data_IF_012181652288
#
_entry.id   IF_012181652288
#
_cell.length_a   1.000
_cell.length_b   1.000
_cell.length_c   1.000
_cell.angle_alpha   90.00
_cell.angle_beta   90.00
_cell.angle_gamma   90.00
#
_symmetry.space_group_name_H-M   'P 1'
#
loop_
_entity.id
_entity.type
_entity.pdbx_description
1 polymer ?
#
# COMPACT_ATOMS: atom_id res chain seq x y z
N UNK A 1 33.23 76.00 -28.83
CA UNK A 1 33.37 74.68 -28.90
C UNK A 1 33.96 73.80 -27.98
N UNK A 2 34.13 74.06 -26.94
CA UNK A 2 34.62 73.70 -25.95
C UNK A 2 33.42 72.75 -24.92
N UNK A 3 32.08 73.09 -24.66
CA UNK A 3 31.06 72.63 -24.45
C UNK A 3 30.60 71.52 -25.15
N UNK A 4 30.17 71.74 -26.50
CA UNK A 4 29.98 70.22 -27.44
C UNK A 4 30.56 69.29 -27.49
N UNK A 5 32.25 69.54 -27.08
CA UNK A 5 32.72 68.17 -27.18
C UNK A 5 32.68 67.69 -25.91
N UNK A 6 32.67 68.39 -24.91
CA UNK A 6 32.55 67.53 -23.65
C UNK A 6 31.28 66.78 -23.45
N UNK A 7 30.07 67.31 -23.99
CA UNK A 7 28.92 66.78 -24.16
C UNK A 7 28.84 65.50 -25.17
N UNK A 8 28.95 65.57 -26.33
CA UNK A 8 29.84 64.06 -26.93
C UNK A 8 30.16 63.02 -26.95
N UNK A 9 31.46 63.63 -25.33
CA UNK A 9 32.31 62.27 -24.22
C UNK A 9 31.38 61.83 -24.12
N UNK A 10 30.44 62.51 -23.09
CA UNK A 10 29.78 62.46 -21.78
C UNK A 10 28.55 61.21 -22.44
N UNK A 11 28.06 61.57 -23.56
CA UNK A 11 27.36 60.94 -24.98
C UNK A 11 27.51 58.98 -24.73
N UNK A 12 28.94 59.64 -25.33
CA UNK A 12 29.65 58.20 -25.54
C UNK A 12 29.89 57.65 -24.39
N UNK A 13 30.29 58.15 -23.09
CA UNK A 13 30.38 57.11 -21.88
C UNK A 13 28.87 56.53 -21.33
N UNK A 14 27.88 57.84 -21.72
CA UNK A 14 26.86 56.77 -21.15
C UNK A 14 26.30 55.78 -22.08
N UNK A 15 26.13 55.63 -23.86
CA UNK A 15 26.25 54.38 -23.98
C UNK A 15 27.24 53.08 -23.83
N UNK A 16 28.46 53.11 -23.12
CA UNK A 16 28.89 51.94 -22.49
C UNK A 16 28.21 51.55 -21.07
N UNK A 17 27.17 52.16 -20.58
CA UNK A 17 26.74 51.68 -19.78
C UNK A 17 25.68 50.84 -19.51
N UNK A 18 25.18 50.30 -20.67
CA UNK A 18 23.93 49.75 -21.42
C UNK A 18 24.75 47.93 -21.45
N UNK A 19 25.71 47.48 -21.04
CA UNK A 19 25.90 46.36 -21.18
C UNK A 19 24.81 44.93 -19.99
N UNK A 20 23.41 45.30 -20.65
CA UNK A 20 22.69 44.13 -19.98
C UNK A 20 23.89 42.56 -20.05
N UNK A 21 24.60 42.29 -18.55
CA UNK A 21 24.99 40.89 -18.97
C UNK A 21 24.22 39.94 -18.57
N UNK A 22 23.65 39.09 -19.78
CA UNK A 22 22.81 38.18 -19.23
C UNK A 22 24.04 36.88 -18.29
N UNK A 23 23.38 37.20 -17.38
CA UNK A 23 23.66 36.13 -15.98
C UNK A 23 23.35 34.60 -16.59
N UNK A 24 24.12 33.97 -17.42
CA UNK A 24 24.13 32.65 -18.34
C UNK A 24 24.18 31.82 -16.80
N UNK A 25 23.37 30.90 -16.15
CA UNK A 25 24.50 30.43 -15.32
C UNK A 25 24.77 28.66 -15.96
N UNK A 26 25.65 28.82 -14.91
CA UNK A 26 26.79 28.13 -15.97
C UNK A 26 25.56 26.05 -16.11
N UNK A 27 25.01 25.92 -17.53
CA UNK A 27 24.69 24.74 -17.86
C UNK A 27 25.78 23.73 -17.37
N UNK A 28 25.74 23.05 -16.44
CA UNK A 28 26.39 21.66 -15.59
C UNK A 28 26.88 20.90 -16.98
N UNK A 29 27.79 20.11 -16.98
CA UNK A 29 27.78 18.72 -17.48
C UNK A 29 26.78 17.89 -17.93
N UNK A 30 26.70 17.03 -18.77
CA UNK A 30 25.77 16.22 -19.15
C UNK A 30 25.59 15.72 -17.38
N UNK A 31 24.34 15.29 -17.27
CA UNK A 31 23.83 14.63 -15.97
C UNK A 31 24.59 13.44 -15.76
N UNK A 32 25.51 12.92 -14.68
CA UNK A 32 25.88 11.59 -14.48
C UNK A 32 24.76 10.89 -14.15
N UNK A 33 24.59 9.54 -15.15
CA UNK A 33 23.89 8.72 -14.69
C UNK A 33 24.24 7.36 -14.60
N UNK A 34 25.41 7.47 -13.92
CA UNK A 34 26.00 5.86 -13.56
C UNK A 34 26.18 6.13 -11.74
N UNK A 35 25.90 4.78 -11.46
CA UNK A 35 25.90 3.83 -10.21
C UNK A 35 27.40 4.43 -9.64
N UNK A 36 27.85 4.60 -8.43
CA UNK A 36 28.43 4.52 -7.34
C UNK A 36 29.11 2.85 -7.75
N UNK A 37 30.45 3.22 -7.47
CA UNK A 37 31.01 1.42 -8.03
C UNK A 37 31.62 1.40 -6.44
N UNK A 38 31.27 0.22 -5.63
CA UNK A 38 32.72 -0.41 -4.93
C UNK A 38 33.57 -0.47 -5.03
N UNK A 39 35.17 0.31 -4.75
CA UNK A 39 36.21 -0.41 -4.96
C UNK A 39 36.94 -0.65 -4.47
N UNK A 40 36.49 -1.01 -2.79
CA UNK A 40 37.40 -1.57 -1.77
C UNK A 40 36.51 -2.69 -0.97
N UNK A 41 36.32 -3.52 -0.09
CA UNK A 41 35.81 -3.54 1.01
C UNK A 41 36.93 -4.14 2.55
N UNK A 42 36.63 -4.03 3.30
CA UNK A 42 37.42 -4.34 4.35
C UNK A 42 36.55 -4.92 5.15
N UNK A 43 36.47 -6.12 6.00
CA UNK A 43 37.48 -7.52 5.41
C UNK A 43 36.86 -7.62 3.81
N UNK A 44 37.75 -8.17 2.75
CA UNK A 44 37.50 -8.41 1.72
C UNK A 44 35.88 -9.24 1.24
N UNK A 45 35.21 -9.17 0.44
CA UNK A 45 34.19 -9.76 -0.23
C UNK A 45 34.54 -11.55 0.40
N UNK A 46 33.97 -12.19 0.21
CA UNK A 46 34.17 -13.48 0.42
C UNK A 46 35.02 -14.11 1.38
N UNK A 47 35.35 -13.42 2.46
CA UNK A 47 36.38 -13.77 3.53
C UNK A 47 35.70 -14.43 4.67
N UNK A 48 36.56 -15.69 4.53
CA UNK A 48 36.06 -16.96 5.71
C UNK A 48 36.96 -16.30 7.33
N UNK A 49 36.06 -17.09 7.70
CA UNK A 49 36.59 -17.71 9.50
C UNK A 49 36.58 -15.74 9.87
N UNK A 50 35.40 -15.31 9.63
CA UNK A 50 35.06 -13.80 9.65
C UNK A 50 34.98 -13.31 11.23
N UNK A 51 35.34 -12.51 11.87
CA UNK A 51 35.62 -12.48 13.78
C UNK A 51 35.72 -10.81 14.03
N UNK A 52 35.13 -9.83 12.69
CA UNK A 52 34.68 -8.48 13.17
C UNK A 52 33.54 -8.25 13.38
N UNK A 53 34.11 -6.72 14.09
CA UNK A 53 32.75 -6.19 14.61
C UNK A 53 32.46 -5.26 13.46
N UNK A 54 33.01 -4.70 12.23
CA UNK A 54 32.64 -3.94 11.44
C UNK A 54 32.94 -4.33 10.01
N UNK A 55 32.58 -3.86 9.18
CA UNK A 55 32.24 -4.12 7.94
C UNK A 55 32.42 -2.68 7.09
N UNK A 56 33.61 -2.53 6.24
CA UNK A 56 33.58 -1.16 5.31
C UNK A 56 33.68 -1.35 4.18
N UNK A 57 32.57 -0.76 2.93
CA UNK A 57 32.83 -0.72 1.41
C UNK A 57 33.15 0.57 1.31
N UNK A 58 34.02 0.65 0.32
CA UNK A 58 34.24 2.03 0.22
C UNK A 58 34.46 2.64 -1.53
N UNK A 59 33.89 3.36 -1.63
CA UNK A 59 33.31 3.80 -3.16
C UNK A 59 34.25 4.40 -3.49
N UNK A 60 33.96 4.77 -4.71
CA UNK A 60 34.82 5.51 -6.21
C UNK A 60 34.28 7.20 -6.17
N UNK A 61 33.45 7.50 -5.64
CA UNK A 61 32.57 8.98 -5.03
C UNK A 61 31.97 8.79 -3.77
N UNK A 62 31.18 9.58 -3.59
CA UNK A 62 30.49 10.10 -2.38
C UNK A 62 29.01 9.28 -2.38
N UNK A 63 28.42 8.79 -1.66
CA UNK A 63 27.06 8.02 -1.36
C UNK A 63 26.91 8.36 -0.17
N UNK A 64 25.00 8.39 0.20
CA UNK A 64 23.99 9.03 0.92
C UNK A 64 23.40 7.39 0.94
N UNK A 65 22.94 6.79 2.12
CA UNK A 65 21.90 5.60 2.65
C UNK A 65 20.66 6.59 2.57
N UNK A 66 19.80 5.52 1.98
CA UNK A 66 18.39 5.47 1.41
C UNK A 66 17.53 4.19 2.32
N UNK A 67 16.37 4.61 3.04
CA UNK A 67 15.71 3.43 3.14
C UNK A 67 16.17 2.31 3.50
N UNK A 68 17.39 2.15 4.15
CA UNK A 68 18.49 1.25 4.43
C UNK A 68 17.52 0.06 5.66
N UNK A 69 16.50 0.54 5.91
CA UNK A 69 15.56 -0.31 7.08
C UNK A 69 14.61 -1.63 6.10
N UNK A 70 14.20 -0.40 5.39
CA UNK A 70 13.67 -1.41 3.99
C UNK A 70 14.40 -1.90 3.22
N UNK A 71 15.40 -1.66 2.67
CA UNK A 71 16.03 -2.03 1.25
C UNK A 71 17.39 -3.26 1.88
N UNK A 72 18.23 -2.84 3.22
CA UNK A 72 19.18 -4.01 3.20
C UNK A 72 18.46 -5.57 3.90
N UNK A 73 18.73 -6.73 3.32
CA UNK A 73 18.57 -7.66 3.40
C UNK A 73 19.47 -8.29 4.17
N UNK A 74 19.88 -8.72 5.33
CA UNK A 74 20.48 -9.78 5.80
C UNK A 74 20.54 -11.15 6.08
N UNK A 75 21.02 -11.92 5.24
CA UNK A 75 20.40 -13.20 5.64
C UNK A 75 22.03 -14.42 6.20
N UNK A 76 21.84 -14.77 6.93
CA UNK A 76 20.52 -15.19 8.31
C UNK A 76 20.35 -13.90 8.68
N UNK A 77 18.71 -13.69 9.09
CA UNK A 77 18.50 -12.05 9.59
C UNK A 77 18.95 -12.01 10.79
N UNK A 78 19.76 -10.64 10.92
CA UNK A 78 19.19 -9.84 12.50
C UNK A 78 18.90 -8.70 12.51
N UNK A 79 18.27 -9.11 14.03
CA UNK A 79 17.60 -7.96 14.54
C UNK A 79 18.31 -6.86 14.42
N UNK A 80 16.74 -5.97 14.15
CA UNK A 80 18.11 -4.16 13.78
C UNK A 80 18.62 -3.93 14.91
N UNK A 81 18.57 -4.25 16.34
CA UNK A 81 19.21 -3.35 17.59
C UNK A 81 20.76 -4.53 16.82
N UNK A 82 20.90 -5.25 16.52
CA UNK A 82 22.56 -6.12 16.44
C UNK A 82 23.12 -5.76 15.39
N UNK A 83 22.65 -4.35 14.79
CA UNK A 83 23.63 -3.90 13.66
C UNK A 83 23.79 -2.33 13.48
N UNK A 84 24.63 -1.71 13.22
CA UNK A 84 24.23 -0.24 12.78
C UNK A 84 24.80 0.59 11.47
N UNK A 85 24.78 0.70 10.26
CA UNK A 85 25.06 1.60 9.14
C UNK A 85 25.31 2.74 9.05
N UNK A 86 26.43 2.94 8.75
CA UNK A 86 26.82 4.39 8.41
C UNK A 86 27.43 5.34 7.35
N UNK A 87 27.17 5.93 6.74
CA UNK A 87 26.73 7.34 7.48
C UNK A 87 24.95 7.31 7.75
N UNK A 88 24.49 7.82 9.01
CA UNK A 88 23.39 8.05 9.40
C UNK A 88 22.45 9.50 8.31
N UNK A 89 23.37 10.09 8.24
CA UNK A 89 23.06 11.39 7.95
C UNK A 89 24.54 11.62 6.65
N UNK A 90 23.87 12.66 6.01
CA UNK A 90 25.15 13.51 4.88
C UNK A 90 25.94 12.31 4.06
N UNK A 91 26.85 12.07 3.12
CA UNK A 91 27.34 12.15 2.54
C UNK A 91 28.97 11.68 3.00
N UNK A 92 29.65 10.04 1.98
CA UNK A 92 30.61 9.26 2.43
C UNK A 92 31.06 9.01 1.31
N UNK A 93 32.22 8.83 1.09
CA UNK A 93 33.18 7.50 0.25
C UNK A 93 33.15 6.11 1.17
N UNK A 94 32.46 5.74 2.41
CA UNK A 94 32.63 4.69 3.39
C UNK A 94 31.35 4.58 3.67
N UNK A 95 30.80 2.83 3.40
CA UNK A 95 29.47 2.67 4.27
C UNK A 95 30.23 1.84 5.63
N UNK A 96 30.10 1.91 6.63
CA UNK A 96 30.24 1.17 7.39
C UNK A 96 28.88 0.48 8.09
N UNK A 97 29.15 -0.79 8.37
CA UNK A 97 28.19 -1.83 9.32
C UNK A 97 29.12 -2.18 10.34
N UNK A 98 28.56 -1.77 11.04
CA UNK A 98 29.11 -2.30 12.46
C UNK A 98 28.09 -2.86 13.29
N UNK A 99 28.57 -4.43 13.88
CA UNK A 99 27.65 -5.44 14.14
C UNK A 99 27.88 -4.91 15.41
N UNK A 100 26.90 -5.08 16.31
CA UNK A 100 26.32 -5.42 17.87
C UNK A 100 26.80 -6.63 18.31
N UNK A 101 26.64 -7.83 17.84
CA UNK A 101 26.49 -9.09 18.23
C UNK A 101 27.14 -10.07 17.53
N UNK A 102 27.16 -10.99 18.34
CA UNK A 102 27.82 -12.12 17.52
C UNK A 102 27.23 -13.27 16.66
N UNK A 103 27.56 -13.19 15.58
CA UNK A 103 26.92 -13.85 14.35
C UNK A 103 26.86 -15.84 14.95
N UNK A 104 26.05 -16.40 13.78
CA UNK A 104 26.33 -17.62 14.16
C UNK A 104 27.79 -18.26 13.67
N UNK A 105 27.62 -19.34 14.16
CA UNK A 105 29.31 -19.90 14.06
C UNK A 105 29.18 -20.69 12.50
N UNK A 106 30.09 -21.16 11.80
CA UNK A 106 29.99 -21.97 10.52
C UNK A 106 28.75 -21.70 9.57
N UNK A 107 28.74 -20.24 9.46
CA UNK A 107 27.68 -19.86 8.67
C UNK A 107 27.88 -18.56 7.63
N UNK A 108 27.18 -18.66 6.53
CA UNK A 108 27.55 -17.63 5.60
C UNK A 108 26.63 -16.64 5.51
N UNK A 109 26.58 -15.21 5.72
CA UNK A 109 25.95 -13.76 5.79
C UNK A 109 26.02 -13.48 4.51
N UNK A 110 25.24 -12.93 3.92
CA UNK A 110 24.81 -12.05 2.56
C UNK A 110 24.42 -10.84 3.44
N UNK A 111 24.60 -9.83 2.90
CA UNK A 111 24.46 -8.27 3.19
C UNK A 111 23.65 -7.58 1.46
N UNK A 112 22.47 -7.99 1.52
CA UNK A 112 21.69 -7.00 0.07
C UNK A 112 21.22 -5.98 0.49
N UNK A 113 22.22 -4.69 -0.43
CA UNK A 113 21.96 -3.64 -0.20
C UNK A 113 20.28 -2.72 -0.53
N UNK A 114 20.03 -3.81 -1.71
CA UNK A 114 18.86 -3.49 -2.61
C UNK A 114 19.49 -2.12 -3.10
N UNK A 115 18.76 -0.83 -3.30
CA UNK A 115 18.58 0.23 -4.24
C UNK A 115 19.37 1.02 -3.10
N UNK A 116 19.67 0.75 -1.87
CA UNK A 116 20.14 1.82 -0.64
C UNK A 116 20.89 2.95 -0.76
N UNK A 117 22.10 2.61 -1.48
CA UNK A 117 22.91 2.91 -1.50
C UNK A 117 23.66 3.66 -2.75
N UNK A 118 23.11 5.08 -3.07
CA UNK A 118 22.42 5.78 -4.20
C UNK A 118 24.04 7.17 -4.14
N UNK A 119 24.66 7.35 -5.07
CA UNK A 119 25.40 8.83 -5.35
C UNK A 119 24.87 9.98 -4.38
N UNK A 120 25.72 10.81 -4.04
CA UNK A 120 25.34 12.03 -3.38
C UNK A 120 24.59 12.74 -4.23
N UNK A 121 24.98 13.22 -5.17
CA UNK A 121 24.65 14.19 -6.21
C UNK A 121 23.49 14.26 -7.05
N UNK A 122 23.49 12.85 -7.81
CA UNK A 122 22.29 12.56 -8.80
C UNK A 122 21.42 12.13 -8.31
N UNK A 123 21.51 11.09 -7.48
CA UNK A 123 20.56 9.66 -6.82
C UNK A 123 20.88 8.63 -7.40
N UNK A 124 21.84 7.94 -8.21
CA UNK A 124 21.91 7.01 -8.99
C UNK A 124 22.19 5.93 -7.79
N UNK A 125 21.19 4.45 -7.95
CA UNK A 125 21.73 3.92 -6.96
C UNK A 125 22.31 2.57 -7.32
N UNK A 126 23.39 2.00 -6.34
CA UNK A 126 23.65 0.96 -6.78
C UNK A 126 23.06 -0.32 -7.25
N UNK A 127 22.79 -0.69 -7.97
CA UNK A 127 21.79 -1.53 -8.00
C UNK A 127 22.32 -3.07 -7.61
N UNK A 128 21.40 -3.73 -6.67
CA UNK A 128 21.69 -4.59 -5.95
C UNK A 128 22.70 -5.06 -5.51
N UNK A 129 23.33 -4.57 -5.08
CA UNK A 129 24.90 -4.36 -4.49
C UNK A 129 24.57 -5.53 -3.29
N UNK A 130 25.48 -6.70 -3.54
CA UNK A 130 25.47 -8.05 -2.29
C UNK A 130 26.88 -7.48 -1.66
N UNK A 131 27.48 -7.81 -0.45
CA UNK A 131 27.99 -8.48 0.72
C UNK A 131 28.68 -9.76 1.23
N UNK A 132 28.93 -10.44 1.32
CA UNK A 132 28.97 -12.27 1.42
C UNK A 132 30.65 -12.16 2.41
N UNK A 133 30.16 -13.00 3.36
CA UNK A 133 31.51 -13.50 4.35
C UNK A 133 30.54 -14.55 4.68
N UNK A 134 31.96 -15.59 5.25
CA UNK A 134 31.39 -16.97 6.86
C UNK A 134 32.58 -16.42 8.12
N UNK A 135 31.57 -16.72 8.91
CA UNK A 135 32.15 -17.23 10.06
C UNK A 135 32.82 -18.45 10.22
N UNK A 136 32.35 -19.36 9.12
CA UNK A 136 33.29 -21.01 8.79
C UNK A 136 34.28 -20.71 7.72
N UNK A 137 34.70 -21.59 7.57
CA UNK A 137 35.82 -22.22 6.52
C UNK A 137 35.53 -22.01 4.83
N UNK A 138 34.29 -22.37 4.58
CA UNK A 138 33.90 -22.06 3.34
C UNK A 138 32.29 -20.78 2.99
N UNK A 139 32.72 -20.53 2.18
CA UNK A 139 31.14 -19.54 1.49
C UNK A 139 30.04 -20.86 1.13
N UNK A 140 28.79 -21.09 1.74
CA UNK A 140 27.88 -21.59 0.09
C UNK A 140 27.67 -21.06 -0.59
N UNK A 141 27.35 -21.58 -1.93
CA UNK A 141 27.88 -21.60 -3.03
C UNK A 141 25.95 -21.50 -3.42
N UNK A 142 24.81 -22.34 -2.91
CA UNK A 142 23.93 -23.10 -3.89
C UNK A 142 23.02 -21.58 -3.92
N UNK A 143 21.89 -21.69 -4.59
CA UNK A 143 20.69 -20.85 -4.77
C UNK A 143 19.38 -20.86 -5.43
N UNK A 144 18.44 -20.19 -4.95
CA UNK A 144 16.79 -20.41 -5.68
C UNK A 144 16.77 -19.29 -6.22
N UNK A 145 16.07 -19.17 -7.45
CA UNK A 145 15.51 -18.11 -7.97
C UNK A 145 13.97 -18.26 -8.30
N UNK A 146 13.37 -17.43 -8.28
CA UNK A 146 11.80 -17.39 -9.26
C UNK A 146 11.40 -16.00 -8.79
N UNK A 147 9.72 -16.32 -9.25
CA UNK A 147 8.43 -15.07 -9.36
C UNK A 147 7.68 -15.20 -8.07
N UNK A 148 7.15 -14.16 -7.64
CA UNK A 148 6.02 -14.10 -7.19
C UNK A 148 4.88 -13.63 -8.05
N UNK A 149 3.80 -14.08 -7.42
CA UNK A 149 2.86 -13.82 -8.31
C UNK A 149 1.25 -13.04 -6.60
N UNK A 150 0.75 -12.97 -6.91
CA UNK A 150 -0.97 -12.69 -6.32
C UNK A 150 -1.40 -13.37 -6.95
N UNK A 151 -2.40 -13.90 -5.86
CA UNK A 151 -3.50 -15.46 -6.14
C UNK A 151 -4.74 -14.80 -6.97
N UNK A 152 -5.50 -13.52 -6.65
CA UNK A 152 -6.53 -12.86 -6.79
C UNK A 152 -6.31 -11.54 -7.61
N UNK A 153 -4.99 -10.60 -7.16
CA UNK A 153 -4.46 -9.49 -7.59
C UNK A 153 -3.68 -9.19 -8.87
N UNK A 154 -3.99 -8.83 -9.97
CA UNK A 154 -3.28 -8.34 -10.92
C UNK A 154 -1.81 -8.14 -10.41
N UNK A 155 -1.47 -7.07 -10.01
CA UNK A 155 -0.22 -6.17 -9.73
C UNK A 155 0.19 -7.09 -8.50
N UNK A 156 1.38 -7.74 -8.04
CA UNK A 156 1.59 -7.92 -6.82
C UNK A 156 2.27 -6.74 -6.05
N UNK A 157 2.16 -6.45 -4.83
CA UNK A 157 3.01 -5.75 -3.85
C UNK A 157 4.36 -5.79 -3.72
N UNK A 158 4.99 -4.81 -3.74
CA UNK A 158 6.64 -5.11 -3.52
C UNK A 158 7.13 -5.22 -2.30
N UNK A 159 8.32 -5.59 -2.34
CA UNK A 159 9.51 -6.11 -1.29
C UNK A 159 8.61 -7.40 -0.35
N UNK A 160 8.52 -8.11 -0.67
CA UNK A 160 7.74 -9.45 -0.38
C UNK A 160 8.70 -10.00 -0.02
N UNK A 161 8.95 -10.40 1.15
CA UNK A 161 9.84 -11.21 1.81
C UNK A 161 9.77 -12.82 1.70
N UNK A 162 10.99 -13.36 1.09
CA UNK A 162 10.86 -14.55 0.86
C UNK A 162 11.96 -15.17 1.90
N UNK A 163 11.39 -16.44 2.57
CA UNK A 163 11.76 -17.13 3.73
C UNK A 163 12.15 -18.88 3.88
N UNK A 164 13.41 -19.30 4.07
CA UNK A 164 13.52 -20.15 3.98
C UNK A 164 13.69 -20.76 5.64
N UNK A 165 12.92 -22.37 5.65
CA UNK A 165 13.02 -22.82 6.83
C UNK A 165 13.74 -24.23 6.91
N UNK A 166 14.94 -24.34 7.69
CA UNK A 166 15.44 -25.73 7.68
C UNK A 166 14.56 -26.80 8.28
N UNK A 167 14.26 -27.82 7.70
CA UNK A 167 13.87 -28.95 7.80
C UNK A 167 14.58 -29.95 9.03
N UNK A 168 14.38 -29.80 9.82
CA UNK A 168 14.82 -30.15 11.27
C UNK A 168 13.84 -31.31 12.33
N UNK A 169 14.10 -31.89 12.94
CA UNK A 169 13.43 -32.12 14.40
C UNK A 169 12.50 -31.16 15.06
N UNK A 170 12.91 -29.77 14.68
CA UNK A 170 12.09 -28.73 15.58
C UNK A 170 10.99 -28.10 14.32
N UNK A 171 11.28 -28.43 13.06
CA UNK A 171 10.35 -27.60 12.63
C UNK A 171 8.76 -28.19 12.57
N UNK A 172 8.32 -27.09 12.61
CA UNK A 172 6.52 -27.40 12.30
C UNK A 172 5.96 -26.14 11.73
N UNK A 173 4.96 -26.57 10.93
CA UNK A 173 3.94 -25.42 10.10
C UNK A 173 3.65 -24.50 10.98
N UNK A 174 3.62 -24.22 12.64
CA UNK A 174 3.42 -23.42 13.28
C UNK A 174 5.17 -23.01 13.48
N UNK A 175 6.22 -22.64 13.27
CA UNK A 175 7.30 -22.41 12.87
C UNK A 175 6.76 -20.93 12.40
N UNK A 176 6.34 -20.73 11.82
CA UNK A 176 6.30 -19.24 10.39
C UNK A 176 5.64 -18.40 11.44
N UNK A 177 5.13 -18.86 12.49
CA UNK A 177 4.80 -17.90 13.49
C UNK A 177 5.54 -17.52 14.91
N UNK A 178 6.63 -17.88 15.05
CA UNK A 178 7.19 -18.42 16.33
C UNK A 178 8.71 -18.03 16.05
N UNK A 179 9.16 -18.52 14.83
CA UNK A 179 10.79 -18.32 14.91
C UNK A 179 10.66 -17.66 13.32
N UNK A 180 12.11 -17.43 13.33
CA UNK A 180 12.64 -16.14 12.46
C UNK A 180 13.15 -17.36 11.30
N UNK A 181 13.47 -17.25 10.06
CA UNK A 181 13.45 -18.11 9.58
C UNK A 181 14.93 -17.96 9.37
N UNK A 182 15.79 -19.20 8.32
CA UNK A 182 17.26 -19.32 8.33
C UNK A 182 18.08 -18.50 7.35
N UNK A 183 17.43 -18.48 6.01
CA UNK A 183 17.96 -17.61 5.26
C UNK A 183 16.34 -16.46 4.81
N UNK A 184 16.59 -15.17 4.30
CA UNK A 184 15.91 -14.30 3.92
C UNK A 184 16.00 -13.65 2.35
N UNK A 185 15.02 -13.36 1.76
CA UNK A 185 15.76 -12.20 0.48
C UNK A 185 14.14 -11.33 0.12
N UNK A 186 14.40 -10.53 0.00
CA UNK A 186 12.92 -9.98 -0.81
C UNK A 186 13.26 -9.75 -2.05
N UNK A 187 11.73 -9.65 -3.08
CA UNK A 187 11.54 -9.23 -4.16
C UNK A 187 12.37 -7.68 -4.66
N UNK A 188 12.07 -7.02 -3.34
CA UNK A 188 12.45 -5.29 -3.85
C UNK A 188 11.44 -5.00 -4.23
N UNK A 189 11.31 -4.17 -5.19
CA UNK A 189 10.53 -3.43 -6.12
C UNK A 189 10.23 -4.23 -7.41
N UNK A 190 10.68 -5.59 -7.34
CA UNK A 190 10.14 -6.37 -8.40
C UNK A 190 9.35 -7.37 -8.32
N UNK A 191 9.12 -8.89 -8.83
CA UNK A 191 8.14 -9.30 -8.59
C UNK A 191 9.09 -10.87 -8.84
N UNK A 192 10.40 -10.48 -8.99
CA UNK A 192 11.30 -11.81 -9.02
C UNK A 192 12.14 -11.70 -8.02
N UNK A 193 12.34 -12.80 -7.29
CA UNK A 193 13.42 -12.57 -6.40
C UNK A 193 14.58 -13.93 -6.08
N UNK A 194 15.75 -13.78 -5.63
CA UNK A 194 16.63 -15.13 -5.54
C UNK A 194 17.40 -14.86 -4.04
N UNK A 195 17.65 -16.33 -3.56
CA UNK A 195 18.23 -16.37 -2.66
C UNK A 195 19.65 -16.59 -2.99
N UNK A 196 20.71 -16.56 -2.43
CA UNK A 196 22.33 -17.07 -2.84
C UNK A 196 22.82 -17.60 -1.42
N UNK A 197 24.21 -17.87 -1.76
CA UNK A 197 24.63 -18.57 -0.85
C UNK A 197 24.28 -19.43 0.30
N UNK A 198 23.23 -20.68 0.02
CA UNK A 198 22.70 -21.13 0.40
C UNK A 198 23.42 -22.91 0.58
N UNK A 199 23.13 -23.19 1.52
CA UNK A 199 23.64 -24.76 1.88
C UNK A 199 22.72 -25.72 1.34
N UNK A 200 23.00 -26.94 1.16
CA UNK A 200 22.73 -27.95 0.99
C UNK A 200 21.69 -29.06 2.03
N UNK A 201 20.34 -28.99 1.58
CA UNK A 201 19.85 -29.40 2.55
C UNK A 201 17.95 -29.27 2.31
N UNK A 202 17.02 -29.90 2.96
CA UNK A 202 16.15 -29.79 2.92
C UNK A 202 15.24 -28.19 3.58
N UNK A 203 14.58 -27.43 3.26
CA UNK A 203 13.40 -26.28 3.44
C UNK A 203 12.21 -26.38 3.33
N UNK A 204 11.68 -25.66 3.85
CA UNK A 204 10.60 -25.26 3.53
C UNK A 204 10.79 -23.58 3.00
N UNK A 205 9.89 -23.13 1.81
CA UNK A 205 9.52 -21.60 1.31
C UNK A 205 8.50 -21.21 1.92
N UNK A 206 8.51 -19.93 2.10
CA UNK A 206 7.21 -19.05 2.49
C UNK A 206 7.84 -17.83 1.96
N UNK A 207 7.05 -17.13 1.07
CA UNK A 207 6.65 -16.02 1.06
C UNK A 207 5.78 -15.10 1.77
N UNK A 208 6.19 -13.89 2.59
CA UNK A 208 5.37 -12.95 3.14
C UNK A 208 5.00 -12.02 2.50
N UNK A 209 3.98 -11.01 2.73
CA UNK A 209 3.86 -9.99 2.78
C UNK A 209 3.76 -9.40 3.99
N UNK A 210 5.34 -9.35 4.31
CA UNK A 210 5.13 -8.95 6.07
C UNK A 210 4.95 -7.33 6.23
N UNK A 211 4.11 -6.85 6.84
CA UNK A 211 3.41 -5.19 6.85
C UNK A 211 4.29 -4.65 7.89
N UNK A 212 4.65 -6.00 9.10
CA UNK A 212 5.34 -5.55 9.89
C UNK A 212 6.65 -5.49 10.10
N UNK A 213 7.09 -6.30 9.21
CA UNK A 213 8.82 -5.94 8.95
C UNK A 213 9.78 -6.54 9.88
N UNK A 214 8.94 -8.15 10.73
CA UNK A 214 9.59 -8.52 11.59
C UNK A 214 9.43 -10.20 11.53
N UNK A 215 9.30 -10.52 10.02
CA UNK A 215 9.66 -12.19 9.53
C UNK A 215 8.90 -13.21 10.00
N UNK A 216 7.90 -12.54 11.14
CA UNK A 216 6.52 -13.63 11.69
C UNK A 216 5.40 -13.60 10.73
N UNK A 217 4.38 -14.47 10.40
CA UNK A 217 3.65 -13.96 9.69
C UNK A 217 2.37 -13.71 10.73
N UNK A 218 1.38 -12.59 10.68
CA UNK A 218 0.24 -12.33 10.74
C UNK A 218 -0.46 -12.75 10.40
N UNK A 219 -1.61 -13.68 10.36
CA UNK A 219 -2.69 -14.34 9.83
C UNK A 219 -3.80 -13.09 9.35
N UNK A 220 -3.71 -12.39 10.45
CA UNK A 220 -4.78 -11.00 10.34
C UNK A 220 -4.49 -9.69 9.32
N UNK A 221 -3.19 -9.86 9.38
CA UNK A 221 -2.64 -8.57 8.59
C UNK A 221 -1.70 -9.42 7.02
N UNK A 222 -1.04 -10.21 7.34
CA UNK A 222 -0.17 -10.83 6.10
C UNK A 222 -1.01 -11.28 4.90
N UNK A 223 -0.50 -11.49 3.60
CA UNK A 223 -0.41 -12.06 2.74
C UNK A 223 0.94 -13.32 2.90
N UNK A 224 0.53 -14.40 2.21
CA UNK A 224 1.64 -15.71 2.41
C UNK A 224 0.96 -16.20 1.51
N UNK A 225 2.51 -17.16 1.10
CA UNK A 225 2.61 -18.30 -0.14
C UNK A 225 3.41 -19.20 0.38
N UNK A 226 3.13 -20.37 -0.36
CA UNK A 226 4.20 -21.38 0.23
C UNK A 226 3.93 -22.71 -0.79
N UNK A 227 5.07 -23.37 -0.98
CA UNK A 227 4.39 -24.98 -1.89
C UNK A 227 4.16 -25.88 -0.59
N UNK A 228 3.18 -26.63 -1.36
CA UNK A 228 3.30 -28.08 -0.63
C UNK A 228 3.97 -29.06 -0.79
N UNK A 229 4.95 -28.94 -1.13
CA UNK A 229 5.96 -29.78 -0.76
C UNK A 229 7.32 -28.84 -0.47
N UNK A 230 8.15 -29.99 0.04
CA UNK A 230 9.45 -29.36 0.59
C UNK A 230 10.55 -29.40 -0.54
N UNK A 231 11.43 -27.81 -0.39
CA UNK A 231 12.72 -27.99 -1.39
C UNK A 231 13.98 -29.12 -1.15
N UNK A 232 14.20 -29.13 -1.70
CA UNK A 232 15.84 -29.97 -1.80
C UNK A 232 16.65 -29.32 -2.41
N UNK A 233 17.84 -28.97 -1.95
CA UNK A 233 19.07 -27.76 -2.33
C UNK A 233 20.44 -29.49 -2.48
N UNK A 234 20.63 -29.61 -3.79
CA UNK A 234 20.96 -28.48 -4.65
C UNK A 234 19.55 -29.11 -6.22
N UNK A 235 18.81 -29.38 -5.83
CA UNK A 235 17.36 -30.38 -6.85
C UNK A 235 16.71 -29.32 -7.78
N UNK A 236 16.14 -28.33 -6.16
CA UNK A 236 15.08 -27.17 -6.56
C UNK A 236 16.22 -26.37 -6.56
N UNK A 237 15.97 -25.26 -7.57
CA UNK A 237 16.73 -24.09 -8.21
C UNK A 237 15.80 -22.89 -8.30
N UNK A 238 14.75 -23.31 -8.97
CA UNK A 238 13.86 -22.34 -10.18
C UNK A 238 12.12 -22.80 -9.40
N UNK A 239 11.47 -21.72 -8.45
CA UNK A 239 10.30 -21.90 -7.91
C UNK A 239 9.67 -20.77 -7.89
N UNK A 240 7.96 -20.77 -8.34
CA UNK A 240 7.18 -19.84 -8.24
C UNK A 240 6.65 -19.69 -6.99
N UNK A 241 6.11 -18.89 -6.49
CA UNK A 241 4.88 -19.19 -5.47
C UNK A 241 3.70 -17.64 -6.02
N UNK A 242 2.64 -18.50 -5.17
CA UNK A 242 1.37 -17.47 -5.48
C UNK A 242 1.37 -16.98 -3.48
N UNK A 243 1.02 -15.34 -3.49
CA UNK A 243 0.38 -15.28 -2.24
C UNK A 243 -1.28 -14.97 -2.74
N UNK A 244 -2.01 -15.15 -1.10
CA UNK A 244 -3.07 -15.14 -1.00
C UNK A 244 -3.18 -14.92 0.32
N UNK A 245 -4.37 -14.28 0.96
CA UNK A 245 -4.83 -13.52 2.15
C UNK A 245 -5.52 -15.13 2.33
N UNK A 246 -4.94 -15.36 3.96
CA UNK A 246 -5.69 -17.10 4.25
C UNK A 246 -7.01 -16.01 4.82
N UNK A 247 -7.73 -17.31 5.16
CA UNK A 247 -9.30 -16.74 5.58
C UNK A 247 -9.32 -17.11 7.34
N UNK A 248 -9.19 -16.51 8.26
CA UNK A 248 -9.11 -16.56 9.45
C UNK A 248 -10.61 -16.92 9.64
N UNK A 249 -10.38 -17.43 10.78
CA UNK A 249 -11.97 -17.86 12.12
C UNK A 249 -12.38 -16.29 12.20
N UNK A 250 -13.84 -16.43 11.87
CA UNK A 250 -14.22 -14.85 12.31
C UNK A 250 -14.04 -14.67 13.87
N UNK A 251 -14.15 -13.22 13.92
CA UNK A 251 -14.04 -12.58 15.32
C UNK A 251 -14.00 -10.80 14.96
N UNK A 252 -15.10 -10.70 15.98
CA UNK A 252 -14.91 -9.46 16.13
C UNK A 252 -14.05 -8.56 16.84
N UNK A 253 -13.39 -7.56 16.30
CA UNK A 253 -13.09 -6.53 17.29
C UNK A 253 -13.34 -5.95 17.92
N UNK A 254 -12.64 -4.88 19.05
CA UNK A 254 -13.58 -4.22 20.03
C UNK A 254 -14.30 -2.91 19.66
N UNK A 255 -15.77 -2.57 19.54
CA UNK A 255 -15.91 -1.76 19.23
C UNK A 255 -15.32 -0.20 19.81
N UNK A 256 -15.43 0.38 18.71
CA UNK A 256 -14.54 1.83 18.75
C UNK A 256 -15.60 2.78 18.62
N UNK A 257 -15.27 3.74 19.37
CA UNK A 257 -16.26 5.32 19.08
C UNK A 257 -15.82 5.76 18.30
N UNK A 258 -16.01 6.57 16.95
CA UNK A 258 -15.47 7.01 15.98
C UNK A 258 -15.63 8.95 16.26
N UNK A 259 -17.16 9.03 16.54
CA UNK A 259 -17.68 10.52 16.40
C UNK A 259 -18.85 10.53 17.11
N UNK A 260 -19.50 11.65 17.46
CA UNK A 260 -20.89 11.64 18.11
C UNK A 260 -21.74 10.99 17.75
N UNK A 261 -21.78 10.09 16.78
CA UNK A 261 -22.94 9.22 16.49
C UNK A 261 -22.85 8.10 16.01
N UNK A 262 -21.65 8.04 16.20
CA UNK A 262 -20.79 6.52 14.72
C UNK A 262 -20.22 5.91 15.87
N UNK A 263 -20.43 4.58 16.00
CA UNK A 263 -19.33 3.64 16.68
C UNK A 263 -18.83 2.36 15.19
N UNK A 264 -17.12 2.33 14.90
CA UNK A 264 -17.14 1.33 14.25
C UNK A 264 -17.00 0.16 14.52
N UNK A 265 -17.39 -1.06 14.57
CA UNK A 265 -16.89 -2.60 14.89
C UNK A 265 -16.06 -2.88 13.79
N UNK A 266 -14.34 -3.44 13.83
CA UNK A 266 -14.35 -4.12 13.07
C UNK A 266 -14.14 -5.50 13.04
N UNK A 267 -14.01 -6.54 12.26
CA UNK A 267 -13.95 -8.01 12.13
C UNK A 267 -13.28 -8.55 11.03
N UNK A 268 -13.30 -10.01 11.45
CA UNK A 268 -11.75 -10.34 10.44
C UNK A 268 -12.53 -11.65 9.89
N UNK A 269 -12.25 -12.41 8.89
CA UNK A 269 -12.81 -13.50 8.28
C UNK A 269 -14.52 -13.62 7.22
N UNK A 270 -14.69 -14.68 7.72
CA UNK A 270 -16.10 -14.76 6.93
C UNK A 270 -17.57 -14.30 7.96
N UNK A 271 -18.09 -13.65 7.71
CA UNK A 271 -19.26 -13.10 8.40
C UNK A 271 -20.43 -14.23 7.99
N UNK A 272 -20.43 -15.43 8.77
CA UNK A 272 -22.11 -16.23 9.07
C UNK A 272 -22.75 -15.72 9.86
N UNK A 273 -23.79 -15.04 10.22
CA UNK A 273 -24.88 -14.79 11.52
C UNK A 273 -24.19 -14.95 12.98
N UNK A 274 -23.40 -13.83 12.98
CA UNK A 274 -22.65 -13.51 14.19
C UNK A 274 -23.28 -12.92 15.12
N UNK A 275 -23.65 -12.85 16.28
CA UNK A 275 -23.81 -12.41 16.94
C UNK A 275 -23.39 -10.77 17.40
N UNK A 276 -23.79 -9.91 16.83
CA UNK A 276 -24.00 -8.28 17.29
C UNK A 276 -25.22 -7.91 17.68
N UNK A 277 -25.46 -7.39 19.19
CA UNK A 277 -26.20 -7.03 19.79
C UNK A 277 -26.06 -5.49 20.37
N UNK A 278 -26.94 -4.57 20.64
CA UNK A 278 -26.81 -3.63 21.44
C UNK A 278 -27.67 -3.67 22.26
N UNK A 279 -27.07 -3.40 23.33
CA UNK A 279 -28.41 -4.18 25.23
C UNK A 279 -28.40 -2.92 26.07
N UNK A 280 -28.05 -1.93 25.66
CA UNK A 280 -28.25 -0.55 26.38
C UNK A 280 -29.65 -0.53 26.79
N UNK A 281 -29.95 0.20 28.01
CA UNK A 281 -31.29 0.91 28.11
C UNK A 281 -31.43 1.85 27.16
N UNK A 282 -31.78 2.51 26.54
CA UNK A 282 -31.94 3.10 25.59
C UNK A 282 -33.87 3.73 25.77
N UNK A 283 -34.56 5.19 25.41
CA UNK A 283 -35.75 6.05 25.31
C UNK A 283 -36.44 5.52 24.24
N UNK A 284 -37.19 5.29 24.14
CA UNK A 284 -38.33 4.92 22.44
C UNK A 284 -37.88 5.55 21.44
N UNK A 285 -37.43 7.13 21.82
CA UNK A 285 -36.79 8.12 20.62
C UNK A 285 -35.44 7.81 20.05
N UNK A 286 -35.07 6.43 20.40
CA UNK A 286 -33.42 5.94 20.19
C UNK A 286 -33.64 5.48 19.49
N UNK A 287 -33.33 5.57 17.59
CA UNK A 287 -33.51 4.69 16.81
C UNK A 287 -31.69 4.22 16.11
N UNK A 288 -31.43 3.36 15.65
CA UNK A 288 -30.13 2.92 15.06
C UNK A 288 -30.04 2.34 13.62
N UNK A 289 -29.41 2.49 13.15
CA UNK A 289 -28.86 2.34 11.70
C UNK A 289 -27.61 1.35 11.27
N UNK A 290 -27.30 0.37 10.97
CA UNK A 290 -26.16 -0.63 11.19
C UNK A 290 -25.88 -0.60 9.40
N UNK A 291 -24.68 0.21 9.01
CA UNK A 291 -24.27 -0.29 7.55
C UNK A 291 -22.96 -0.95 7.52
N UNK A 292 -22.65 -1.69 6.33
CA UNK A 292 -21.32 -2.48 6.32
C UNK A 292 -20.21 -1.41 5.24
N UNK A 293 -18.88 -0.94 5.98
CA UNK A 293 -17.75 -0.52 5.16
C UNK A 293 -16.94 -1.22 4.06
N UNK A 294 -17.37 -0.77 2.95
CA UNK A 294 -17.18 -1.04 1.60
C UNK A 294 -15.31 -1.76 1.18
N UNK A 295 -14.74 -0.71 2.27
CA UNK A 295 -13.69 -0.85 2.09
C UNK A 295 -12.68 -1.69 2.47
N UNK A 296 -13.05 -1.83 4.43
CA UNK A 296 -12.25 -2.69 5.56
C UNK A 296 -13.68 -3.05 5.77
N UNK A 297 -13.45 -4.46 6.72
CA UNK A 297 -14.05 -5.52 7.38
C UNK A 297 -14.60 -4.56 8.68
N UNK A 298 -15.37 -3.50 8.50
CA UNK A 298 -15.85 -3.27 9.56
C UNK A 298 -17.46 -2.87 9.51
N UNK A 299 -18.25 -3.19 10.50
CA UNK A 299 -19.76 -2.83 10.34
C UNK A 299 -19.40 -1.10 11.12
N UNK A 300 -20.06 -0.04 10.06
CA UNK A 300 -20.68 0.75 10.98
C UNK A 300 -22.28 1.09 11.65
N UNK A 301 -21.94 1.42 12.96
CA UNK A 301 -22.96 1.23 14.01
C UNK A 301 -23.36 3.30 13.77
N UNK A 302 -24.70 3.71 13.48
CA UNK A 302 -25.29 4.89 13.46
C UNK A 302 -26.18 5.03 14.40
N UNK A 303 -26.25 6.08 15.11
CA UNK A 303 -27.47 6.00 15.89
C UNK A 303 -28.04 7.85 16.32
N UNK A 304 -29.22 7.92 16.13
CA UNK A 304 -29.75 9.31 16.64
C UNK A 304 -30.51 9.31 18.07
N UNK A 305 -31.70 10.36 18.63
CA UNK A 305 -32.58 10.09 18.96
C UNK A 305 -32.36 10.13 21.14
N UNK A 306 -30.78 9.98 21.53
CA UNK A 306 -30.91 9.90 22.88
C UNK A 306 -29.39 10.74 23.14
N UNK A 307 -29.56 11.33 24.01
CA UNK A 307 -28.07 12.04 24.78
C UNK A 307 -27.73 10.71 25.56
N UNK A 308 -26.41 9.89 25.63
CA UNK A 308 -26.11 8.66 26.31
C UNK A 308 -24.44 9.12 26.19
N UNK A 309 -24.39 8.67 27.47
CA UNK A 309 -22.83 8.56 27.87
C UNK A 309 -21.58 7.33 27.24
N UNK A 310 -22.42 6.21 27.14
CA UNK A 310 -22.10 5.11 26.68
C UNK A 310 -23.16 4.06 26.02
N UNK A 311 -22.81 3.06 24.98
CA UNK A 311 -23.50 2.50 23.98
C UNK A 311 -22.78 0.85 24.86
N UNK A 312 -23.64 -0.31 25.22
CA UNK A 312 -22.68 -1.74 25.75
C UNK A 312 -23.69 -2.84 24.02
N UNK A 313 -22.56 -3.28 23.92
CA UNK A 313 -22.55 -4.26 22.80
C UNK A 313 -22.50 -5.89 23.50
N UNK A 314 -23.09 -6.57 23.13
CA UNK A 314 -23.09 -8.32 23.18
C UNK A 314 -22.61 -8.41 22.05
N UNK A 315 -21.05 -8.95 21.91
CA UNK A 315 -20.66 -9.50 20.87
C UNK A 315 -19.92 -11.23 21.27
N UNK A 316 -19.65 -11.61 19.62
CA UNK A 316 -19.46 -13.15 20.06
C UNK A 316 -17.80 -12.72 19.62
N UNK A 317 -17.17 -12.77 20.32
CA UNK A 317 -15.08 -12.91 20.46
C UNK A 317 -14.77 -14.32 20.67
N UNK A 318 -13.94 -14.97 19.79
CA UNK A 318 -13.80 -16.31 19.75
C UNK A 318 -14.29 -17.43 20.67
N UNK A 319 -15.86 -17.66 19.79
CA UNK A 319 -16.59 -18.47 20.62
C UNK A 319 -17.50 -18.50 21.74
N UNK A 320 -17.12 -16.76 22.44
CA UNK A 320 -17.34 -16.73 23.73
C UNK A 320 -17.87 -15.16 23.69
N UNK A 321 -19.21 -15.10 23.78
CA UNK A 321 -20.31 -14.30 23.92
C UNK A 321 -19.53 -13.02 25.14
N UNK A 322 -19.60 -11.86 24.92
CA UNK A 322 -18.76 -10.88 25.82
C UNK A 322 -19.64 -9.64 25.73
N UNK A 323 -19.87 -8.68 26.42
CA UNK A 323 -20.21 -7.78 26.30
C UNK A 323 -19.12 -6.30 26.96
N UNK A 324 -19.15 -5.75 25.86
CA UNK A 324 -18.38 -4.25 25.43
C UNK A 324 -18.97 -3.04 25.46
N UNK A 325 -18.55 -2.40 26.14
CA UNK A 325 -19.17 -0.49 26.46
C UNK A 325 -18.27 0.06 25.78
N UNK A 326 -18.99 1.11 24.98
CA UNK A 326 -18.00 2.09 24.67
C UNK A 326 -19.01 3.44 25.20
N UNK A 327 -17.57 4.08 25.56
CA UNK A 327 -17.95 5.25 26.00
C UNK A 327 -17.45 6.73 25.02
N UNK A 328 -18.57 7.66 25.24
CA UNK A 328 -18.50 8.56 23.87
C UNK A 328 -17.42 9.71 24.84
N UNK A 329 -16.79 10.07 23.88
CA UNK A 329 -15.92 11.46 23.81
C UNK A 329 -16.37 12.50 23.19
N UNK A 330 -16.28 14.12 23.71
CA UNK A 330 -16.29 15.14 23.04
C UNK A 330 -16.73 14.83 21.62
N UNK A 331 -18.05 15.17 21.51
CA UNK A 331 -18.95 15.08 20.23
C UNK A 331 -18.02 16.15 18.91
N UNK A 332 -17.65 15.37 17.79
CA UNK A 332 -17.12 15.89 16.51
C UNK A 332 -18.75 16.00 15.60
N UNK A 333 -18.99 17.10 15.04
CA UNK A 333 -20.37 16.86 14.18
C UNK A 333 -19.43 17.04 12.89
N UNK A 334 -20.17 15.52 12.39
CA UNK A 334 -20.09 15.65 10.56
C UNK A 334 -21.12 16.02 9.82
N UNK A 335 -20.24 17.02 8.31
CA UNK A 335 -21.20 17.61 7.78
C UNK A 335 -21.83 16.46 6.49
N UNK A 336 -22.89 16.24 5.39
CA UNK A 336 -23.10 15.51 4.87
C UNK A 336 -22.33 15.95 3.43
N UNK A 337 -21.34 14.80 2.79
CA UNK A 337 -20.74 15.13 1.89
C UNK A 337 -20.74 14.23 0.88
N UNK A 338 -21.56 15.22 -0.27
CA UNK A 338 -21.56 13.86 -1.48
C UNK A 338 -20.25 14.28 -2.59
N UNK A 339 -20.30 13.16 -2.87
CA UNK A 339 -19.27 13.08 -4.08
C UNK A 339 -19.49 12.06 -5.47
N UNK A 340 -18.93 12.34 -6.92
CA UNK A 340 -19.20 11.74 -8.00
C UNK A 340 -18.16 10.34 -7.75
N UNK A 341 -18.84 9.37 -7.28
CA UNK A 341 -18.05 7.79 -7.41
C UNK A 341 -17.65 7.25 -8.84
N UNK A 342 -18.54 7.63 -9.71
CA UNK A 342 -18.39 6.63 -11.27
C UNK A 342 -17.46 7.76 -11.20
N UNK A 343 -15.70 6.97 -11.95
CA UNK A 343 -14.62 7.98 -12.37
C UNK A 343 -14.96 7.68 -13.57
N UNK A 344 -13.98 9.02 -14.31
CA UNK A 344 -13.88 8.88 -16.35
C UNK A 344 -15.47 8.87 -16.57
N UNK A 345 -15.45 8.61 -17.90
CA UNK A 345 -16.57 8.89 -18.68
C UNK A 345 -17.81 7.48 -18.14
N UNK A 346 -18.64 8.25 -18.15
CA UNK A 346 -20.18 7.06 -18.40
C UNK A 346 -20.35 6.58 -19.23
N UNK A 347 -20.31 5.01 -18.85
CA UNK A 347 -21.10 3.84 -19.67
C UNK A 347 -22.16 3.95 -20.05
N UNK A 348 -22.01 3.49 -21.38
CA UNK A 348 -23.73 3.71 -22.14
C UNK A 348 -24.94 2.45 -20.54
N UNK A 349 -24.10 1.54 -20.39
CA UNK A 349 -25.51 0.26 -19.92
C UNK A 349 -24.82 0.79 -18.40
N UNK A 350 -24.50 1.52 -17.74
CA UNK A 350 -24.61 2.16 -16.66
C UNK A 350 -24.88 3.22 -16.28
N UNK A 351 -25.37 2.71 -14.67
CA UNK A 351 -26.10 3.97 -13.86
C UNK A 351 -24.78 5.12 -13.17
N UNK A 352 -25.10 6.54 -12.98
CA UNK A 352 -24.22 7.44 -12.82
C UNK A 352 -24.23 6.97 -10.92
N UNK A 353 -22.80 6.81 -10.19
CA UNK A 353 -23.50 6.96 -8.46
C UNK A 353 -22.24 8.34 -7.98
N UNK A 354 -22.73 8.21 -7.14
CA UNK A 354 -23.17 9.36 -6.09
C UNK A 354 -22.51 8.73 -4.59
N UNK A 355 -21.59 8.99 -3.67
CA UNK A 355 -20.99 8.53 -2.69
C UNK A 355 -21.76 9.33 -1.91
N UNK A 356 -21.61 8.66 -0.21
CA UNK A 356 -21.98 9.98 0.67
C UNK A 356 -20.92 9.27 1.94
N UNK A 357 -20.38 10.21 2.70
CA UNK A 357 -19.75 9.64 3.97
C UNK A 357 -20.71 9.76 4.78
N UNK A 358 -21.88 10.04 5.11
CA UNK A 358 -22.57 9.36 6.44
C UNK A 358 -23.84 8.58 5.17
N UNK A 359 -25.02 8.12 6.24
CA UNK A 359 -25.71 6.98 5.30
C UNK A 359 -26.87 8.27 4.80
N UNK A 360 -26.89 7.95 3.77
CA UNK A 360 -28.35 8.72 3.05
C UNK A 360 -29.73 7.93 3.50
N UNK A 361 -30.79 8.13 3.73
CA UNK A 361 -31.57 7.47 4.13
C UNK A 361 -33.18 8.33 3.49
N UNK A 362 -32.82 9.18 2.99
CA UNK A 362 -33.90 9.44 2.27
C UNK A 362 -33.45 10.41 1.19
N UNK A 363 -34.48 10.46 0.02
CA UNK A 363 -34.19 10.89 -1.29
C UNK A 363 -35.48 11.56 -2.00
N UNK A 364 -35.51 12.88 -2.62
CA UNK A 364 -36.23 13.26 -3.02
C UNK A 364 -35.92 13.75 -5.20
N UNK A 365 -36.57 12.96 -5.77
CA UNK A 365 -36.26 12.66 -7.11
C UNK A 365 -36.85 13.98 -7.98
N UNK A 366 -37.50 14.99 -7.27
CA UNK A 366 -37.94 15.92 -7.94
C UNK A 366 -37.08 17.18 -7.79
N UNK A 367 -36.36 16.97 -6.82
CA UNK A 367 -35.14 17.97 -6.71
C UNK A 367 -33.96 17.58 -7.54
N UNK A 368 -33.49 16.71 -8.80
CA UNK A 368 -32.87 16.40 -9.10
C UNK A 368 -32.84 17.10 -10.82
N UNK A 369 -32.23 17.98 -11.19
CA UNK A 369 -31.95 18.05 -12.78
C UNK A 369 -30.70 17.91 -13.56
N UNK A 370 -31.22 16.98 -14.30
CA UNK A 370 -30.11 16.24 -15.60
C UNK A 370 -30.36 16.99 -16.63
N UNK A 371 -29.26 17.84 -17.00
CA UNK A 371 -29.43 18.11 -18.47
C UNK A 371 -28.33 17.67 -19.83
N UNK A 372 -28.31 17.66 -21.18
CA UNK A 372 -27.51 17.51 -21.96
C UNK A 372 -26.37 18.49 -22.27
N UNK A 373 -25.96 18.16 -23.22
CA UNK A 373 -24.83 19.45 -24.31
C UNK A 373 -25.62 20.71 -24.50
N UNK A 374 -27.26 20.13 -25.08
CA UNK A 374 -28.02 21.23 -25.38
C UNK A 374 -28.97 22.09 -24.61
N UNK A 375 -28.19 21.84 -23.10
CA UNK A 375 -29.66 21.94 -22.10
C UNK A 375 -30.81 21.91 -22.33
N UNK A 376 -31.14 20.51 -22.98
CA UNK A 376 -32.86 19.38 -22.72
C UNK A 376 -32.72 18.58 -21.44
N UNK A 377 -33.45 19.12 -20.48
CA UNK A 377 -33.41 18.10 -19.45
C UNK A 377 -34.19 17.08 -19.63
N UNK A 378 -33.57 15.87 -19.10
CA UNK A 378 -33.80 14.13 -19.51
C UNK A 378 -34.42 13.94 -17.78
N UNK A 379 -35.75 13.39 -17.91
CA UNK A 379 -35.84 12.84 -16.71
C UNK A 379 -35.06 11.96 -15.78
N UNK A 380 -34.80 12.49 -14.75
CA UNK A 380 -33.96 11.06 -13.54
C UNK A 380 -34.69 11.04 -12.90
N UNK A 381 -34.30 9.73 -11.95
CA UNK A 381 -34.41 9.02 -10.77
C UNK A 381 -33.23 9.09 -9.46
N UNK A 382 -33.65 9.51 -8.72
CA UNK A 382 -32.57 9.10 -7.14
C UNK A 382 -32.87 7.57 -6.68
N UNK A 383 -31.92 6.69 -6.10
CA UNK A 383 -32.18 5.59 -5.64
C UNK A 383 -30.73 5.33 -4.60
N UNK A 384 -31.15 5.58 -3.04
CA UNK A 384 -30.34 4.53 -2.25
C UNK A 384 -29.99 3.36 -2.24
N UNK A 385 -28.75 2.64 -3.13
CA UNK A 385 -28.53 1.21 -2.30
C UNK A 385 -28.47 1.16 -0.96
N UNK A 386 -28.65 -0.29 -0.97
CA UNK A 386 -28.95 -0.99 0.34
C UNK A 386 -28.02 -0.75 1.48
N UNK A 387 -26.88 0.00 1.43
CA UNK A 387 -26.13 -0.28 2.22
C UNK A 387 -25.87 1.53 2.47
N UNK A 388 -26.77 2.10 2.03
CA UNK A 388 -26.91 3.68 2.25
C UNK A 388 -25.87 4.62 1.83
N UNK A 389 -24.71 4.35 1.52
CA UNK A 389 -23.60 5.18 1.15
C UNK A 389 -23.40 5.39 0.11
N UNK A 390 -24.64 5.01 -0.96
CA UNK A 390 -24.33 5.03 -2.46
C UNK A 390 -25.80 5.22 -3.03
N UNK A 391 -26.10 6.61 -3.54
CA UNK A 391 -26.90 6.85 -4.50
C UNK A 391 -27.17 6.91 -5.71
N UNK A 392 -27.54 6.16 -7.09
CA UNK A 392 -27.39 5.85 -8.14
C UNK A 392 -28.53 6.84 -8.86
N UNK A 393 -28.05 7.62 -9.74
CA UNK A 393 -28.71 8.43 -10.35
C UNK A 393 -29.02 8.07 -11.95
N UNK A 394 -30.27 7.44 -12.36
CA UNK A 394 -30.95 6.50 -13.24
C UNK A 394 -31.60 7.47 -13.90
N UNK A 395 -30.77 8.23 -15.18
CA UNK A 395 -31.66 8.73 -16.24
C UNK A 395 -31.16 8.01 -17.57
N UNK A 396 -31.96 8.56 -18.72
CA UNK A 396 -31.36 7.98 -19.84
C UNK A 396 -30.35 8.85 -20.74
N UNK A 397 -29.04 7.68 -21.12
CA UNK A 397 -27.64 8.18 -21.37
C UNK A 397 -27.59 7.93 -23.04
N UNK A 398 -26.98 8.89 -23.99
CA UNK A 398 -26.62 8.34 -24.79
C UNK A 398 -25.12 8.46 -25.65
N UNK A 399 -24.63 7.99 -26.21
CA UNK A 399 -23.21 8.05 -26.78
C UNK A 399 -22.92 9.42 -27.42
N UNK A 400 -21.55 10.02 -26.98
CA UNK A 400 -20.83 11.04 -27.23
C UNK A 400 -21.84 12.43 -27.04
N UNK A 401 -22.12 12.19 -25.65
CA UNK A 401 -22.96 13.25 -24.96
C UNK A 401 -22.52 13.50 -23.61
N UNK A 402 -22.53 15.25 -23.27
CA UNK A 402 -22.15 15.83 -21.85
C UNK A 402 -23.55 15.87 -21.43
N UNK A 403 -23.68 15.54 -19.83
CA UNK A 403 -24.48 15.93 -18.65
C UNK A 403 -23.98 16.87 -17.64
N UNK A 404 -24.74 17.83 -17.48
CA UNK A 404 -24.76 17.86 -15.95
C UNK A 404 -25.88 17.86 -15.23
N UNK A 405 -25.73 17.43 -13.75
CA UNK A 405 -26.52 16.68 -13.07
C UNK A 405 -26.49 17.62 -11.53
N UNK A 406 -27.51 18.27 -11.81
CA UNK A 406 -27.74 19.52 -10.37
C UNK A 406 -28.53 18.54 -9.60
N UNK A 407 -27.98 18.35 -7.84
CA UNK A 407 -29.08 18.31 -7.23
C UNK A 407 -29.02 19.93 -6.39
N UNK A 408 -30.99 20.04 -6.25
CA UNK A 408 -31.21 21.26 -5.75
C UNK A 408 -31.37 21.15 -4.51
N UNK A 409 -30.76 22.28 -3.42
CA UNK A 409 -31.01 22.06 -1.64
C UNK A 409 -31.98 20.57 -1.08
N UNK A 410 -31.87 19.83 -0.10
CA UNK A 410 -32.71 19.17 -0.10
C UNK A 410 -33.25 17.83 -0.92
N UNK A 411 -32.26 17.25 -1.82
CA UNK A 411 -32.18 16.58 -2.54
C UNK A 411 -32.23 15.39 -2.29
N UNK A 412 -31.71 15.04 -0.80
CA UNK A 412 -30.93 14.25 -0.45
C UNK A 412 -31.01 14.86 0.98
N UNK A 413 -31.32 13.50 1.99
CA UNK A 413 -30.88 13.71 3.56
C UNK A 413 -30.25 12.55 4.44
N UNK A 414 -29.31 12.55 5.07
CA UNK A 414 -28.86 11.87 5.72
C UNK A 414 -29.27 11.12 6.64
N UNK A 415 -29.17 9.87 7.95
CA UNK A 415 -29.82 9.38 9.02
C UNK A 415 -30.17 10.49 9.79
N UNK A 416 -29.53 11.67 10.29
CA UNK A 416 -29.86 12.75 11.28
C UNK A 416 -31.23 13.71 10.70
N UNK A 417 -30.90 13.84 9.02
CA UNK A 417 -32.14 14.57 8.52
C UNK A 417 -31.29 15.91 8.33
N UNK A 418 -30.24 15.89 7.98
CA UNK A 418 -28.88 16.80 7.66
C UNK A 418 -28.97 16.27 5.91
N UNK A 419 -29.22 17.91 5.67
CA UNK A 419 -28.95 18.08 3.86
C UNK A 419 -27.80 18.92 3.57
N UNK A 420 -28.23 18.59 2.09
CA UNK A 420 -27.00 19.47 1.61
C UNK A 420 -27.33 21.00 0.65
N UNK A 421 -26.20 21.96 0.39
CA UNK A 421 -26.86 22.68 -0.51
C UNK A 421 -26.94 22.44 -1.72
N UNK A 422 -26.89 22.91 -2.98
CA UNK A 422 -26.89 22.72 -4.47
C UNK A 422 -25.56 21.84 -5.09
N UNK A 423 -25.57 21.00 -5.00
CA UNK A 423 -24.42 20.50 -6.15
C UNK A 423 -24.85 19.79 -7.30
N UNK A 424 -23.36 20.66 -8.38
CA UNK A 424 -23.27 20.16 -9.35
C UNK A 424 -22.44 18.76 -9.89
N UNK A 425 -22.66 18.05 -10.47
CA UNK A 425 -21.87 16.81 -11.35
C UNK A 425 -21.78 16.85 -12.81
N UNK A 426 -20.39 17.09 -13.25
CA UNK A 426 -20.49 16.38 -14.48
C UNK A 426 -19.91 15.31 -15.14
N UNK A 427 -20.28 14.70 -16.11
CA UNK A 427 -20.12 13.43 -16.64
C UNK A 427 -20.15 13.54 -18.13
N UNK A 428 -19.42 12.35 -19.02
CA UNK A 428 -19.83 12.44 -20.34
C UNK A 428 -19.55 10.87 -20.80
N UNK A 429 -20.51 10.84 -21.73
CA UNK A 429 -20.37 9.05 -22.37
C UNK A 429 -19.02 9.19 -23.87
N UNK A 430 -18.69 8.26 -24.29
CA UNK A 430 -17.71 8.29 -25.28
C UNK A 430 -18.25 8.20 -26.78
N UNK A 431 -17.71 8.42 -27.64
CA UNK A 431 -18.89 7.79 -29.18
C UNK A 431 -18.87 6.45 -29.44
N UNK A 432 -20.13 5.79 -29.60
CA UNK A 432 -20.30 4.35 -30.17
C UNK A 432 -18.79 3.61 -30.64
N UNK A 433 -18.39 4.13 -31.42
CA UNK A 433 -16.35 3.47 -31.80
C UNK A 433 -15.42 3.13 -30.85
N UNK A 434 -15.50 3.87 -29.51
CA UNK A 434 -14.70 3.66 -28.37
C UNK A 434 -15.37 2.60 -27.61
N UNK A 435 -16.50 2.03 -27.75
CA UNK A 435 -17.04 0.49 -27.10
C UNK A 435 -16.73 -0.66 -27.73
N UNK A 436 -16.65 -1.61 -27.03
CA UNK A 436 -16.54 -2.99 -27.42
C UNK A 436 -17.07 -3.93 -26.59
N UNK A 437 -17.68 -4.93 -27.30
CA UNK A 437 -18.43 -5.61 -26.42
C UNK A 437 -17.35 -7.08 -26.23
N UNK A 438 -16.85 -8.01 -25.11
CA UNK A 438 -16.66 -9.16 -25.81
C UNK A 438 -17.38 -10.46 -25.21
N UNK A 439 -17.36 -11.34 -25.45
CA UNK A 439 -18.59 -12.40 -24.63
C UNK A 439 -17.49 -13.36 -24.84
N UNK A 440 -17.41 -13.55 -23.65
CA UNK A 440 -17.00 -14.78 -22.93
C UNK A 440 -17.61 -16.15 -21.83
N UNK A 441 -17.87 -17.36 -22.91
CA UNK A 441 -18.02 -18.55 -22.56
C UNK A 441 -16.92 -19.09 -21.69
N UNK A 442 -16.87 -19.31 -20.22
CA UNK A 442 -16.20 -19.95 -19.60
C UNK A 442 -16.88 -21.61 -19.33
N UNK A 443 -16.44 -22.66 -19.16
CA UNK A 443 -16.56 -23.71 -19.64
C UNK A 443 -15.80 -24.72 -18.57
N UNK A 444 -16.17 -24.87 -17.23
CA UNK A 444 -15.15 -26.01 -16.18
C UNK A 444 -16.30 -26.52 -15.51
N UNK A 445 -15.30 -28.19 -15.07
CA UNK A 445 -16.14 -29.38 -14.59
C UNK A 445 -15.95 -29.38 -13.01
N UNK A 446 -15.44 -27.85 -12.97
CA UNK A 446 -15.70 -27.68 -11.36
C UNK A 446 -16.39 -26.80 -10.52
N UNK A 447 -16.90 -26.56 -9.73
CA UNK A 447 -17.98 -25.43 -9.06
C UNK A 447 -16.91 -24.65 -8.42
N UNK A 448 -15.93 -24.25 -8.80
CA UNK A 448 -15.07 -22.96 -8.23
C UNK A 448 -15.34 -21.92 -8.79
N UNK A 449 -14.83 -20.62 -8.08
CA UNK A 449 -14.80 -19.04 -8.45
C UNK A 449 -13.67 -18.81 -9.55
N UNK A 450 -13.89 -18.14 -10.14
CA UNK A 450 -12.75 -17.79 -12.03
C UNK A 450 -12.62 -16.40 -11.52
N UNK A 451 -11.97 -16.05 -11.54
CA UNK A 451 -11.27 -14.46 -12.02
C UNK A 451 -11.29 -14.63 -13.48
N UNK A 452 -12.02 -13.55 -14.60
CA UNK A 452 -11.48 -13.42 -15.98
C UNK A 452 -10.97 -11.74 -15.82
N UNK A 453 -9.53 -11.94 -16.53
CA UNK A 453 -8.89 -10.82 -16.59
C UNK A 453 -8.64 -10.42 -17.64
N UNK A 454 -9.05 -9.14 -18.30
CA UNK A 454 -8.93 -8.83 -19.67
C UNK A 454 -7.40 -8.39 -19.70
N UNK A 455 -6.23 -8.34 -20.25
CA UNK A 455 -4.95 -7.96 -20.38
C UNK A 455 -4.97 -6.98 -21.62
#
# INVERSE_FOLDING_TARGET
MKYRFSLLLIGILLINTIQCAKRATPTGGPKDSLPPIMVNASPKMNTTFFDKEEITLTFDEFVTLKDVGKQLIISPPLSSEKYKVYPTTGASKKVNIKLTDTLFENTTYTFNFGESIIDFNENNPTSYLTYTLSTGATIDSLFIRGRISDAFEKDTERFISLQLYPIDSTYKDSTVFTKKPLYVTSTLDTTIFRFQNLRAGKYAIIALEDKAGNYFFDQSEDKIGYLDRLIELPKDSIIDLNLFKERTNFFWDKPNFINDHHIAIAYYGQHDAQVFEMTSDVPDSFESLVTKNRVTDTLDYWFRGASLDSLKFKIEIQDTLRTKTVFFKDPIEDSLIIKKFTKGSLRLKSKLELESNLPVTEVDSEKIIVTNVDTIQIPAFLKIQKNYDRITVDFEVIPNDRYEIKLLPNALKDFWGRTHDTIIFRTSTKKIEDYGNIYLRVQHESPSSYIIELL
#
